data_IF_937266102987
#
_entry.id   IF_937266102987
#
_cell.length_a   1.000
_cell.length_b   1.000
_cell.length_c   1.000
_cell.angle_alpha   90.00
_cell.angle_beta   90.00
_cell.angle_gamma   90.00
#
_symmetry.space_group_name_H-M   'P 1'
#
loop_
_entity.id
_entity.type
_entity.pdbx_description
1 polymer ?
#
# COMPACT_ATOMS: atom_id res chain seq x y z
N UNK A 1 -3.31 17.64 -3.91
CA UNK A 1 -4.36 16.37 -3.29
C UNK A 1 -3.59 16.42 -1.97
N UNK A 2 -5.07 15.83 -1.00
CA UNK A 2 -4.80 15.65 0.62
C UNK A 2 -4.89 13.98 0.99
N UNK A 3 -3.32 13.25 1.08
CA UNK A 3 -3.02 11.87 0.81
C UNK A 3 -3.21 11.43 2.21
N UNK A 4 -3.56 10.32 2.81
CA UNK A 4 -3.71 9.82 3.49
C UNK A 4 -2.21 8.78 3.35
N UNK A 5 -1.28 7.95 4.12
CA UNK A 5 -0.68 6.76 3.96
C UNK A 5 -0.52 6.27 5.56
N UNK A 6 -0.37 4.98 4.70
CA UNK A 6 -0.05 3.90 6.04
C UNK A 6 0.69 3.08 5.27
N UNK A 7 1.75 3.02 6.21
CA UNK A 7 2.90 1.94 5.92
C UNK A 7 4.18 2.61 4.81
N UNK A 8 4.39 4.01 5.51
CA UNK A 8 5.35 4.86 4.77
C UNK A 8 6.50 4.95 5.11
N UNK A 9 6.78 4.44 6.65
CA UNK A 9 8.01 4.58 6.68
C UNK A 9 9.33 4.18 6.61
N UNK A 10 9.06 3.53 5.31
CA UNK A 10 10.36 2.25 4.35
C UNK A 10 9.89 2.14 3.09
N UNK A 11 11.05 1.74 2.52
CA UNK A 11 10.43 0.88 1.28
C UNK A 11 9.20 1.70 0.45
N UNK A 12 8.67 0.79 -0.15
CA UNK A 12 7.54 1.23 -1.04
C UNK A 12 6.39 2.38 -0.49
N UNK A 13 6.15 2.08 0.80
CA UNK A 13 5.51 3.76 0.71
C UNK A 13 6.10 4.73 0.97
N UNK A 14 7.32 4.38 1.64
CA UNK A 14 8.40 5.93 1.89
C UNK A 14 8.62 6.49 0.43
N UNK A 15 9.19 5.89 -1.00
CA UNK A 15 8.82 6.18 -2.09
C UNK A 15 7.84 7.11 -2.89
N UNK A 16 6.54 6.32 -2.23
CA UNK A 16 5.66 6.94 -3.01
C UNK A 16 5.18 8.48 -2.08
N UNK A 17 5.69 8.24 -0.86
CA UNK A 17 5.38 9.81 -0.07
C UNK A 17 6.17 10.50 -0.89
N UNK A 18 7.79 10.31 -1.17
CA UNK A 18 8.36 11.17 -1.65
C UNK A 18 7.77 11.88 -2.80
N UNK A 19 7.67 10.79 -3.87
CA UNK A 19 7.00 11.65 -5.23
C UNK A 19 5.99 12.27 -4.94
N UNK A 20 4.51 12.25 -3.99
CA UNK A 20 3.72 12.95 -4.09
C UNK A 20 3.75 14.31 -3.07
N UNK A 21 5.17 14.38 -2.27
CA UNK A 21 5.53 15.45 -1.89
C UNK A 21 6.26 16.28 -2.80
N UNK A 22 6.94 15.86 -3.51
CA UNK A 22 8.04 16.41 -4.55
C UNK A 22 6.96 16.99 -5.93
N UNK A 23 5.48 16.04 -5.73
CA UNK A 23 4.29 16.64 -6.71
C UNK A 23 3.69 17.88 -5.89
N UNK A 24 4.12 18.37 -4.79
CA UNK A 24 3.34 19.61 -4.22
C UNK A 24 2.36 18.63 -3.16
N UNK A 25 1.71 17.92 -3.07
CA UNK A 25 0.70 17.35 -2.30
C UNK A 25 0.93 16.96 -0.75
N UNK A 26 0.10 17.51 -0.06
CA UNK A 26 0.07 17.19 1.51
C UNK A 26 -0.75 15.60 2.16
N UNK A 27 0.56 15.23 2.98
CA UNK A 27 0.77 14.30 2.80
C UNK A 27 0.82 13.46 4.56
N UNK A 28 -0.23 13.25 4.81
CA UNK A 28 -0.07 12.49 6.23
C UNK A 28 0.07 11.27 6.19
N UNK A 29 1.23 11.00 7.29
CA UNK A 29 1.50 9.52 6.98
C UNK A 29 1.35 9.04 8.88
N UNK A 30 0.77 7.49 8.59
CA UNK A 30 1.01 7.32 10.27
C UNK A 30 1.80 6.45 10.43
N UNK A 31 2.73 6.36 11.05
CA UNK A 31 3.67 5.97 11.74
C UNK A 31 3.39 5.60 13.26
N UNK A 32 4.39 4.51 13.64
CA UNK A 32 4.83 4.05 15.27
C UNK A 32 5.82 4.97 15.31
N UNK A 33 6.78 5.47 14.55
CA UNK A 33 7.74 5.98 15.09
C UNK A 33 8.35 6.87 14.02
N UNK A 34 7.43 8.37 14.29
CA UNK A 34 7.93 9.13 13.44
C UNK A 34 9.30 10.35 13.15
N UNK A 35 9.97 9.64 14.74
CA UNK A 35 11.30 10.23 14.36
C UNK A 35 12.32 9.71 13.58
N UNK A 36 11.99 8.68 12.46
CA UNK A 36 13.07 8.07 11.28
C UNK A 36 12.32 9.84 10.44
N UNK A 37 11.13 9.93 10.38
CA UNK A 37 11.01 11.43 9.03
C UNK A 37 11.64 12.90 9.87
N UNK A 38 11.60 12.79 10.70
CA UNK A 38 12.08 14.16 11.74
C UNK A 38 13.34 14.21 11.41
N UNK A 39 14.16 13.26 11.08
CA UNK A 39 15.70 13.14 10.76
C UNK A 39 15.61 12.60 9.35
N UNK A 40 15.26 12.48 8.44
CA UNK A 40 15.69 12.53 6.96
C UNK A 40 15.10 13.66 6.46
N UNK A 41 16.78 13.89 5.92
CA UNK A 41 17.08 14.96 5.09
C UNK A 41 16.32 15.33 3.96
N UNK A 42 15.42 14.16 3.55
CA UNK A 42 14.45 14.14 2.43
C UNK A 42 12.97 14.41 2.72
N UNK A 43 12.93 14.62 3.86
CA UNK A 43 11.53 14.79 4.26
C UNK A 43 11.60 16.12 4.79
N UNK A 44 12.21 16.46 6.00
CA UNK A 44 12.45 17.30 6.59
C UNK A 44 11.74 19.06 5.90
N UNK A 45 12.38 19.29 4.75
CA UNK A 45 11.92 20.30 4.31
C UNK A 45 10.20 20.88 4.13
N UNK A 46 9.49 19.35 3.99
CA UNK A 46 7.89 19.10 3.72
C UNK A 46 7.53 18.97 5.17
N UNK A 47 7.75 18.82 6.08
CA UNK A 47 7.72 18.78 7.24
C UNK A 47 7.68 20.28 7.87
N UNK A 48 8.97 21.17 7.51
CA UNK A 48 8.79 22.36 8.11
C UNK A 48 7.72 23.48 6.83
N UNK A 49 7.19 22.82 5.79
CA UNK A 49 6.86 23.49 4.97
C UNK A 49 4.88 23.30 5.33
N UNK A 50 4.43 22.06 5.99
CA UNK A 50 3.56 21.78 6.30
C UNK A 50 3.17 20.48 5.50
N UNK A 51 3.54 20.39 4.23
CA UNK A 51 3.10 19.52 3.16
C UNK A 51 3.34 17.93 4.14
N UNK A 52 4.05 17.55 4.69
CA UNK A 52 4.44 16.09 5.70
C UNK A 52 3.88 16.72 6.67
N UNK A 53 2.94 16.04 6.66
CA UNK A 53 2.01 15.50 8.61
C UNK A 53 2.50 14.19 9.20
N UNK A 54 3.09 14.21 10.04
CA UNK A 54 3.39 13.29 10.60
C UNK A 54 2.84 12.71 12.32
N UNK A 55 1.81 11.91 12.02
CA UNK A 55 1.25 11.58 13.07
C UNK A 55 1.22 10.09 13.68
N UNK A 56 1.66 9.97 15.06
CA UNK A 56 1.96 8.83 15.75
C UNK A 56 0.91 8.11 15.86
N UNK A 57 0.95 6.88 15.34
CA UNK A 57 0.10 5.58 15.79
C UNK A 57 0.62 4.47 15.30
N UNK A 58 -0.36 2.93 15.62
CA UNK A 58 -0.49 1.81 14.90
C UNK A 58 -1.85 2.10 14.00
N UNK A 59 -1.65 0.97 12.84
CA UNK A 59 -2.24 0.85 11.81
C UNK A 59 -3.60 -0.67 12.38
N UNK A 60 -3.22 -1.05 13.56
CA UNK A 60 -3.90 -2.11 14.30
C UNK A 60 -4.51 -1.26 15.37
N UNK A 61 -4.36 -0.10 15.38
CA UNK A 61 -5.49 0.39 16.38
C UNK A 61 -6.36 1.62 15.91
N UNK A 62 -7.56 1.15 15.88
CA UNK A 62 -8.25 2.02 14.90
C UNK A 62 -8.60 3.02 15.28
N UNK A 63 -8.76 3.37 16.88
CA UNK A 63 -8.45 5.10 17.08
C UNK A 63 -7.12 5.75 16.26
N UNK A 64 -6.23 5.26 16.25
CA UNK A 64 -5.20 5.94 15.63
C UNK A 64 -5.31 6.01 14.35
N UNK A 65 -5.85 5.20 13.53
CA UNK A 65 -6.39 5.13 12.20
C UNK A 65 -7.22 6.51 11.74
N UNK A 66 -8.43 6.33 12.76
CA UNK A 66 -9.28 7.83 12.78
C UNK A 66 -8.49 9.06 12.77
N UNK A 67 -7.21 9.10 14.16
CA UNK A 67 -6.88 10.37 14.31
C UNK A 67 -5.76 10.79 13.05
N UNK A 68 -5.19 9.71 12.70
CA UNK A 68 -4.61 10.02 11.15
C UNK A 68 -5.49 10.77 9.77
N UNK A 69 -6.22 10.07 9.92
CA UNK A 69 -7.67 10.25 8.68
C UNK A 69 -8.09 11.75 9.26
N UNK A 70 -8.88 12.46 10.63
CA UNK A 70 -8.94 13.57 10.38
C UNK A 70 -7.98 14.33 10.50
N UNK A 71 -6.40 14.36 10.78
CA UNK A 71 -5.51 15.20 10.55
C UNK A 71 -5.06 15.42 8.63
N UNK A 72 -5.06 14.20 8.36
CA UNK A 72 -5.63 14.54 6.92
C UNK A 72 -6.33 15.62 6.40
N UNK A 73 -7.87 15.40 6.59
CA UNK A 73 -9.19 15.76 6.31
C UNK A 73 -8.93 17.63 6.68
N UNK A 74 -7.92 17.85 7.90
CA UNK A 74 -7.93 19.07 8.14
C UNK A 74 -7.63 20.27 6.93
N UNK A 75 -8.64 21.14 6.82
CA UNK A 75 -8.61 21.60 5.40
C UNK A 75 -9.15 21.33 4.48
N UNK A 76 -9.79 20.03 4.13
CA UNK A 76 -10.46 19.55 2.95
C UNK A 76 -11.19 17.97 2.93
N UNK A 77 -11.38 17.44 1.80
CA UNK A 77 -11.61 16.51 1.76
C UNK A 77 -9.99 15.05 1.30
N UNK A 78 -10.42 14.25 2.21
CA UNK A 78 -8.98 13.13 1.58
C UNK A 78 -9.44 12.76 0.16
N UNK A 79 -8.40 12.95 -1.02
CA UNK A 79 -8.72 12.50 -2.00
C UNK A 79 -7.89 11.19 -2.45
N UNK A 80 -6.52 10.81 -1.64
CA UNK A 80 -5.91 9.73 -1.56
C UNK A 80 -5.64 9.28 -0.80
N UNK A 81 -6.09 7.78 -0.46
CA UNK A 81 -5.25 6.85 0.69
C UNK A 81 -4.69 5.52 0.40
N UNK A 82 -3.36 5.75 0.80
CA UNK A 82 -2.77 4.84 0.09
C UNK A 82 -2.15 4.04 1.31
N UNK A 83 -2.41 2.61 1.23
CA UNK A 83 -1.89 1.48 1.73
C UNK A 83 -0.97 0.72 1.65
N UNK A 84 0.14 0.62 2.12
CA UNK A 84 1.45 0.04 1.97
C UNK A 84 1.90 -1.08 3.37
N UNK A 85 1.01 -1.05 4.38
CA UNK A 85 1.31 -1.73 5.49
C UNK A 85 1.34 -3.07 5.23
N UNK A 86 2.56 -3.58 5.95
CA UNK A 86 3.35 -5.44 5.59
C UNK A 86 4.00 -5.24 7.26
N UNK A 87 4.28 -6.20 7.28
CA UNK A 87 5.39 -6.87 8.72
C UNK A 87 6.98 -7.00 8.39
N UNK A 88 7.74 -7.55 9.17
CA UNK A 88 8.97 -7.60 9.41
C UNK A 88 9.10 -8.90 9.07
N UNK A 89 9.29 -9.90 8.35
CA UNK A 89 9.23 -11.00 8.05
C UNK A 89 10.21 -11.68 9.09
N UNK A 90 10.02 -12.40 9.67
CA UNK A 90 10.69 -13.68 10.76
C UNK A 90 10.56 -14.72 9.95
N UNK A 91 11.70 -15.95 10.64
CA UNK A 91 11.66 -16.98 10.03
C UNK A 91 11.34 -18.13 10.30
N UNK A 92 10.65 -19.02 10.09
CA UNK A 92 10.57 -20.18 10.80
C UNK A 92 10.45 -21.55 9.82
N UNK A 93 11.36 -22.86 10.62
CA UNK A 93 11.60 -23.69 9.76
C UNK A 93 10.72 -24.71 9.36
N UNK A 94 9.65 -24.33 9.89
CA UNK A 94 8.49 -25.37 9.06
C UNK A 94 7.18 -24.09 8.64
N UNK A 95 7.43 -22.76 8.90
CA UNK A 95 6.42 -22.34 8.26
C UNK A 95 6.52 -21.27 7.63
N UNK A 96 8.28 -21.37 6.82
CA UNK A 96 8.74 -20.24 5.64
C UNK A 96 8.42 -18.78 6.73
N UNK A 97 8.70 -18.07 6.34
CA UNK A 97 8.47 -16.37 6.02
C UNK A 97 6.98 -16.30 7.09
N UNK A 98 7.66 -16.04 7.90
CA UNK A 98 6.00 -15.19 8.78
C UNK A 98 6.40 -13.68 9.46
N UNK A 99 4.73 -13.25 10.06
CA UNK A 99 4.30 -12.14 10.31
C UNK A 99 3.96 -12.11 11.39
N UNK A 100 4.70 -11.03 12.16
CA UNK A 100 3.38 -10.97 13.66
C UNK A 100 3.35 -9.31 13.53
N UNK A 101 1.81 -9.49 14.12
CA UNK A 101 0.38 -10.51 14.35
C UNK A 101 0.54 -10.96 12.95
N UNK A 102 -0.11 -12.30 12.56
CA UNK A 102 -0.23 -12.85 11.03
C UNK A 102 -0.96 -12.36 10.00
N UNK A 103 -2.11 -11.58 10.92
CA UNK A 103 -2.88 -11.40 9.88
C UNK A 103 -2.85 -9.01 10.25
N UNK A 104 -1.92 -8.91 10.42
CA UNK A 104 -1.20 -7.45 10.18
C UNK A 104 -1.90 -6.88 9.05
N UNK A 105 -2.15 -7.38 7.76
CA UNK A 105 -2.64 -6.63 6.69
C UNK A 105 -3.86 -6.43 6.53
N UNK A 106 -4.56 -7.58 6.78
CA UNK A 106 -5.93 -7.66 6.80
C UNK A 106 -6.80 -6.84 8.21
N UNK A 107 -6.17 -7.38 9.22
CA UNK A 107 -6.64 -6.66 10.23
C UNK A 107 -6.86 -4.80 10.19
N UNK A 108 -5.14 -4.00 9.75
CA UNK A 108 -5.36 -2.76 9.66
C UNK A 108 -6.31 -2.49 8.25
N UNK A 109 -6.34 -2.82 6.92
CA UNK A 109 -7.25 -2.84 6.34
C UNK A 109 -8.73 -2.83 6.80
N UNK A 110 -8.90 -3.42 7.74
CA UNK A 110 -10.70 -3.20 8.00
C UNK A 110 -10.51 -2.55 8.96
N UNK A 111 -9.55 -1.56 9.82
CA UNK A 111 -10.02 -0.59 10.49
C UNK A 111 -9.82 0.55 9.54
N UNK A 112 -9.01 0.55 8.24
CA UNK A 112 -9.10 1.73 7.78
C UNK A 112 -10.17 1.74 6.67
N UNK A 113 -10.86 0.86 6.29
CA UNK A 113 -12.05 0.71 5.77
C UNK A 113 -13.28 0.93 6.66
N UNK A 114 -13.12 0.63 7.84
CA UNK A 114 -14.01 1.34 8.72
C UNK A 114 -13.81 2.99 9.10
N UNK A 115 -12.92 3.00 9.69
CA UNK A 115 -12.75 5.18 9.12
C UNK A 115 -13.21 5.48 8.04
N UNK A 116 -12.62 5.03 6.56
CA UNK A 116 -13.37 5.30 5.35
C UNK A 116 -14.98 5.49 5.50
N UNK A 117 -15.53 4.50 5.63
CA UNK A 117 -17.02 4.69 5.57
C UNK A 117 -17.63 5.26 6.73
N UNK A 118 -17.31 5.40 8.35
CA UNK A 118 -17.97 5.88 8.76
C UNK A 118 -17.54 7.83 8.74
N UNK A 119 -16.50 8.07 8.23
CA UNK A 119 -15.84 9.27 7.81
C UNK A 119 -16.27 9.90 6.56
N UNK A 120 -16.51 9.40 5.97
CA UNK A 120 -17.42 9.93 4.38
C UNK A 120 -18.76 9.79 3.84
N UNK A 121 -18.91 10.69 3.16
CA UNK A 121 -20.35 10.49 2.38
C UNK A 121 -19.92 9.43 1.15
N UNK A 122 -20.70 9.26 -0.03
CA UNK A 122 -20.28 8.78 -1.30
C UNK A 122 -19.70 9.41 -2.38
N UNK A 123 -20.14 10.78 -2.30
CA UNK A 123 -19.44 11.66 -2.94
C UNK A 123 -17.80 12.16 -2.35
N UNK A 124 -17.91 11.86 -1.61
CA UNK A 124 -16.36 12.26 -0.81
C UNK A 124 -15.24 11.52 -0.26
N UNK A 125 -15.78 10.13 -0.72
CA UNK A 125 -14.82 8.50 -0.87
C UNK A 125 -13.48 9.19 -1.44
N UNK A 126 -12.68 8.60 -0.74
CA UNK A 126 -11.23 8.52 -1.52
C UNK A 126 -11.21 7.62 -2.39
N UNK A 127 -9.86 8.09 -3.60
CA UNK A 127 -9.09 6.66 -4.25
C UNK A 127 -8.40 5.92 -3.01
N UNK A 128 -8.45 4.55 -3.21
CA UNK A 128 -7.66 4.01 -2.31
C UNK A 128 -6.71 3.05 -2.72
N UNK A 129 -5.51 3.03 -2.75
CA UNK A 129 -4.57 2.43 -3.56
C UNK A 129 -3.87 1.40 -2.35
N UNK A 130 -4.10 -0.30 -2.96
CA UNK A 130 -3.16 -0.98 -1.57
C UNK A 130 -2.48 -2.01 -2.53
N UNK A 131 -1.24 -2.14 -1.69
CA UNK A 131 -0.13 -3.13 -1.83
C UNK A 131 -0.55 -4.20 -1.78
N UNK A 132 -0.17 -5.12 -2.40
CA UNK A 132 -0.66 -6.69 -1.91
C UNK A 132 0.36 -7.67 -2.80
N UNK A 133 0.39 -8.77 -3.67
CA UNK A 133 1.10 -9.54 -4.22
C UNK A 133 0.99 -10.17 -5.02
N UNK A 134 1.63 -10.51 -6.26
CA UNK A 134 1.46 -11.46 -7.08
C UNK A 134 1.42 -12.64 -6.70
N UNK A 135 0.36 -13.53 -7.41
CA UNK A 135 1.06 -14.88 -7.22
C UNK A 135 -0.18 -15.31 -5.94
N UNK A 136 -1.53 -14.47 -5.61
CA UNK A 136 -2.14 -14.86 -4.63
C UNK A 136 -3.11 -15.89 -4.63
N UNK A 137 -3.89 -15.69 -5.73
CA UNK A 137 -4.65 -16.68 -6.36
C UNK A 137 -4.73 -17.52 -7.76
N UNK A 138 -5.40 -18.87 -7.53
CA UNK A 138 -4.38 -19.97 -8.61
C UNK A 138 -4.40 -19.46 -9.91
N UNK A 139 -5.11 -18.43 -10.40
CA UNK A 139 -4.39 -17.88 -11.84
C UNK A 139 -3.32 -16.88 -12.11
N UNK A 140 -3.31 -16.01 -10.61
CA UNK A 140 -1.77 -15.46 -10.89
C UNK A 140 -1.02 -16.21 -10.41
N UNK A 141 -1.04 -17.47 -9.72
CA UNK A 141 0.14 -18.37 -9.45
C UNK A 141 0.78 -19.22 -10.29
N UNK A 142 -0.54 -19.56 -11.08
CA UNK A 142 0.07 -20.52 -12.23
C UNK A 142 0.94 -19.71 -13.26
N UNK A 143 0.73 -18.34 -13.45
CA UNK A 143 1.74 -17.13 -14.25
C UNK A 143 2.97 -16.62 -13.59
N UNK A 144 3.44 -17.23 -12.22
CA UNK A 144 4.82 -17.53 -12.04
C UNK A 144 5.84 -18.21 -12.79
N UNK A 145 6.60 -17.30 -12.84
CA UNK A 145 8.51 -18.26 -13.35
C UNK A 145 8.02 -19.55 -12.97
N UNK A 146 8.35 -21.21 -13.37
CA UNK A 146 8.62 -22.04 -12.96
C UNK A 146 9.17 -22.14 -11.42
N UNK A 147 10.51 -21.47 -11.32
CA UNK A 147 11.29 -21.93 -10.06
C UNK A 147 10.71 -21.21 -9.15
N UNK A 148 9.77 -20.16 -9.21
CA UNK A 148 9.49 -19.16 -8.13
C UNK A 148 7.77 -20.12 -7.54
N UNK A 149 7.17 -20.60 -8.29
CA UNK A 149 5.97 -21.81 -7.36
C UNK A 149 6.21 -22.19 -6.39
N UNK A 150 7.59 -23.50 -6.25
CA UNK A 150 7.85 -23.63 -4.75
C UNK A 150 8.38 -22.58 -3.71
N UNK A 151 8.88 -21.66 -3.68
CA UNK A 151 8.72 -20.64 -2.76
C UNK A 151 7.94 -19.68 -2.69
N UNK A 152 7.10 -19.80 -3.78
CA UNK A 152 5.64 -18.68 -3.24
C UNK A 152 4.63 -19.54 -2.77
N UNK A 153 4.55 -20.62 -2.96
CA UNK A 153 3.70 -21.40 -2.28
C UNK A 153 4.12 -22.30 -1.00
N UNK A 154 5.50 -22.65 -0.81
CA UNK A 154 5.39 -22.61 0.97
C UNK A 154 5.83 -21.39 1.79
N UNK A 155 7.24 -20.69 1.06
CA UNK A 155 7.82 -19.77 1.90
C UNK A 155 7.32 -18.59 2.43
N UNK A 156 6.14 -18.29 1.35
CA UNK A 156 5.19 -17.17 1.76
C UNK A 156 3.69 -17.77 2.17
N UNK A 157 3.73 -18.55 2.54
CA UNK A 157 2.20 -18.98 2.26
C UNK A 157 1.26 -17.83 3.77
N UNK A 158 2.30 -18.48 4.76
CA UNK A 158 1.20 -17.32 5.56
C UNK A 158 1.74 -15.71 5.50
N UNK A 159 2.50 -15.11 5.25
CA UNK A 159 1.95 -13.68 4.79
C UNK A 159 1.13 -13.44 3.24
N UNK A 160 0.87 -14.83 2.45
CA UNK A 160 0.32 -14.83 1.22
C UNK A 160 -1.40 -14.70 1.81
N UNK A 161 -1.91 -15.72 2.90
CA UNK A 161 -3.37 -15.97 3.36
C UNK A 161 -3.34 -14.60 3.98
N UNK A 162 -2.88 -13.70 4.94
CA UNK A 162 -3.31 -12.45 5.29
C UNK A 162 -3.57 -11.38 4.15
N UNK A 163 -2.30 -11.62 3.02
CA UNK A 163 -2.79 -10.90 1.74
C UNK A 163 -4.09 -10.60 0.95
N UNK A 164 -4.56 -12.19 0.72
CA UNK A 164 -5.87 -12.51 0.40
C UNK A 164 -7.00 -12.20 1.25
N UNK A 165 -6.81 -12.12 2.64
CA UNK A 165 -8.07 -11.72 3.30
C UNK A 165 -8.23 -10.13 3.41
N UNK A 166 -6.72 -9.42 3.11
CA UNK A 166 -6.64 -7.61 3.08
C UNK A 166 -7.83 -7.60 1.58
N UNK A 167 -7.02 -8.54 0.69
CA UNK A 167 -8.08 -8.13 -0.88
C UNK A 167 -9.56 -8.74 -0.47
N UNK A 168 -9.85 -9.47 -0.07
CA UNK A 168 -11.50 -9.70 0.62
C UNK A 168 -12.29 -8.68 0.66
N UNK A 169 -11.70 -7.89 1.54
CA UNK A 169 -11.97 -6.94 2.41
C UNK A 169 -12.09 -5.82 1.42
N UNK A 170 -11.06 -5.83 0.02
CA UNK A 170 -10.67 -4.36 -0.35
C UNK A 170 -12.15 -4.92 -1.79
N UNK A 171 -12.00 -5.77 -2.23
CA UNK A 171 -13.10 -6.53 -2.98
C UNK A 171 -14.31 -6.44 -2.80
N UNK A 172 -15.02 -6.52 -1.45
CA UNK A 172 -16.08 -6.79 -0.88
C UNK A 172 -16.36 -4.73 -0.85
N UNK A 173 -15.88 -4.37 -0.13
CA UNK A 173 -15.54 -2.84 -0.22
C UNK A 173 -16.01 -2.30 -1.67
N UNK A 174 -15.42 -2.41 -2.37
CA UNK A 174 -15.37 -1.82 -3.73
C UNK A 174 -16.73 -2.65 -5.01
N UNK A 175 -17.63 -4.16 -4.18
CA UNK A 175 -18.50 -4.39 -5.13
C UNK A 175 -17.77 -5.65 -6.20
N UNK A 176 -16.11 -5.99 -6.29
CA UNK A 176 -15.96 -6.23 -7.22
C UNK A 176 -16.30 -7.89 -6.60
N UNK A 177 -16.84 -8.36 -5.67
CA UNK A 177 -17.23 -9.98 -5.06
C UNK A 177 -18.22 -10.48 -5.19
N UNK A 178 -19.70 -8.91 -6.15
CA UNK A 178 -20.66 -9.46 -6.41
C UNK A 178 -21.73 -9.03 -5.35
N UNK A 179 -21.00 -8.03 -4.24
CA UNK A 179 -21.88 -7.10 -3.06
C UNK A 179 -21.80 -5.96 -3.57
N UNK A 180 -22.90 -5.10 -2.68
CA UNK A 180 -22.99 -4.00 -2.77
C UNK A 180 -22.02 -3.30 -2.41
N UNK A 181 -21.32 -2.63 -3.25
CA UNK A 181 -19.59 -2.22 -2.52
C UNK A 181 -20.10 -0.73 -2.45
N UNK A 182 -19.72 -0.17 -1.38
CA UNK A 182 -19.81 0.86 -0.87
C UNK A 182 -18.60 2.02 -0.72
N UNK A 183 -17.78 1.30 -1.34
CA UNK A 183 -16.45 2.36 -1.87
C UNK A 183 -16.64 2.74 -2.96
N UNK A 184 -17.20 2.16 -4.58
CA UNK A 184 -16.77 2.57 -5.45
C UNK A 184 -15.94 1.57 -6.24
N UNK A 185 -16.04 0.92 -7.31
CA UNK A 185 -15.63 0.22 -8.06
C UNK A 185 -14.07 0.85 -8.75
N UNK A 186 -14.51 2.02 -8.93
CA UNK A 186 -13.54 3.29 -9.42
C UNK A 186 -12.60 4.33 -8.26
N UNK A 187 -13.16 3.62 -7.70
CA UNK A 187 -11.96 4.27 -6.54
C UNK A 187 -11.11 3.75 -6.16
N UNK A 188 -10.80 2.08 -6.14
CA UNK A 188 -9.71 1.31 -5.97
C UNK A 188 -9.35 0.62 -6.80
N UNK A 189 -8.02 0.47 -6.43
CA UNK A 189 -6.72 -0.32 -7.13
C UNK A 189 -5.74 -1.02 -6.14
N UNK A 190 -5.72 -2.31 -6.55
CA UNK A 190 -5.12 -3.03 -5.96
C UNK A 190 -3.82 -3.59 -6.48
N UNK A 191 -2.70 -3.07 -6.33
CA UNK A 191 -1.08 -3.40 -6.80
C UNK A 191 -0.65 -4.39 -6.56
N UNK A 192 -0.42 -5.38 -7.26
CA UNK A 192 0.28 -6.79 -7.02
C UNK A 192 1.73 -6.88 -7.58
N UNK A 193 2.86 -6.28 -6.72
CA UNK A 193 4.10 -6.45 -7.71
C UNK A 193 4.40 -7.67 -7.73
N UNK A 194 5.89 -8.32 -8.56
CA UNK A 194 6.26 -9.17 -8.49
C UNK A 194 7.21 -9.13 -7.12
N UNK A 195 8.25 -10.40 -7.20
CA UNK A 195 9.30 -10.52 -6.21
C UNK A 195 10.04 -9.01 -6.07
N UNK A 196 10.12 -8.28 -4.63
CA UNK A 196 10.36 -7.32 -4.83
C UNK A 196 12.11 -6.80 -4.37
N UNK A 197 12.61 -6.35 -5.00
CA UNK A 197 14.51 -6.08 -5.11
C UNK A 197 13.84 -4.53 -4.70
N UNK A 198 15.63 -4.26 -3.65
CA UNK A 198 16.32 -3.08 -3.35
C UNK A 198 17.35 -2.18 -5.28
N UNK A 199 16.98 -0.97 -5.28
CA UNK A 199 17.46 0.00 -6.19
C UNK A 199 17.09 0.56 -6.00
N UNK A 200 17.31 1.16 -7.32
CA UNK A 200 17.06 2.91 -7.83
C UNK A 200 15.61 2.27 -8.71
N UNK A 201 15.32 3.52 -8.63
CA UNK A 201 14.34 3.67 -9.78
C UNK A 201 14.71 3.83 -11.37
N UNK A 202 14.71 2.55 -12.10
CA UNK A 202 14.71 2.29 -12.90
C UNK A 202 14.13 3.62 -14.27
N UNK A 203 12.45 3.38 -13.88
CA UNK A 203 11.55 4.23 -14.28
C UNK A 203 12.16 6.03 -14.42
N UNK A 204 12.52 6.15 -14.07
CA UNK A 204 13.35 7.58 -13.35
C UNK A 204 14.31 8.26 -14.98
N UNK A 205 15.36 6.72 -15.57
CA UNK A 205 16.04 6.76 -16.19
C UNK A 205 15.55 5.89 -18.04
N UNK A 206 14.48 5.34 -17.49
CA UNK A 206 14.03 4.26 -19.06
C UNK A 206 12.41 4.20 -18.74
N UNK A 207 12.25 4.91 -20.45
CA UNK A 207 11.25 4.88 -20.76
C UNK A 207 10.67 3.43 -20.39
N UNK A 208 9.53 2.72 -20.33
CA UNK A 208 9.08 1.23 -20.27
C UNK A 208 9.73 0.30 -19.43
N UNK A 209 10.36 1.08 -18.30
CA UNK A 209 11.16 0.23 -17.41
C UNK A 209 10.64 -0.64 -16.59
N UNK A 210 9.25 -0.92 -16.85
CA UNK A 210 8.54 -1.85 -16.06
C UNK A 210 7.22 -2.58 -16.91
N UNK A 211 6.89 -3.78 -16.94
CA UNK A 211 5.46 -4.64 -17.59
C UNK A 211 4.74 -4.39 -16.30
N UNK A 212 3.55 -3.45 -17.16
CA UNK A 212 2.39 -3.53 -15.95
C UNK A 212 1.32 -4.02 -16.88
N UNK A 213 0.20 -4.97 -16.32
CA UNK A 213 -1.17 -5.63 -17.24
C UNK A 213 -1.89 -5.83 -15.65
N UNK A 214 -2.96 -6.22 -16.40
CA UNK A 214 -3.95 -7.01 -15.39
C UNK A 214 -3.48 -8.84 -14.59
N UNK A 215 -2.97 -9.27 -16.05
CA UNK A 215 -1.80 -9.97 -15.28
C UNK A 215 -1.08 -10.29 -16.06
N UNK A 216 -0.10 -10.58 -15.30
CA UNK A 216 1.70 -10.50 -16.29
C UNK A 216 2.29 -11.98 -16.47
N UNK A 217 2.45 -12.40 -16.88
CA UNK A 217 3.26 -13.98 -17.51
C UNK A 217 4.78 -13.86 -16.93
N UNK A 218 5.37 -14.45 -16.40
CA UNK A 218 6.37 -14.71 -15.82
C UNK A 218 6.94 -13.52 -15.38
N UNK A 219 6.77 -12.88 -14.95
CA UNK A 219 6.91 -12.20 -13.82
C UNK A 219 8.26 -12.45 -12.79
N UNK A 220 9.27 -11.53 -12.62
CA UNK A 220 10.48 -11.72 -11.82
C UNK A 220 10.56 -11.14 -10.87
N UNK A 221 10.72 -9.75 -11.11
CA UNK A 221 11.42 -9.09 -9.95
C UNK A 221 10.60 -7.92 -10.21
N UNK A 222 10.62 -7.02 -9.37
CA UNK A 222 10.80 -5.14 -9.34
C UNK A 222 11.32 -5.05 -8.44
N UNK A 223 11.96 -3.78 -8.98
CA UNK A 223 12.55 -2.58 -7.36
C UNK A 223 10.88 -1.72 -6.70
N UNK A 224 11.36 -1.81 -5.84
CA UNK A 224 10.10 -1.43 -4.55
C UNK A 224 9.95 0.40 -4.92
N UNK A 225 11.08 0.87 -5.24
CA UNK A 225 11.24 2.39 -5.91
C UNK A 225 10.68 2.40 -7.45
N UNK A 226 10.29 1.64 -8.49
CA UNK A 226 9.67 1.30 -9.47
C UNK A 226 8.18 0.97 -9.09
N UNK A 227 7.88 0.38 -7.66
CA UNK A 227 6.74 0.02 -7.80
C UNK A 227 6.36 1.42 -7.66
N UNK A 228 6.88 2.25 -6.65
CA UNK A 228 6.11 3.60 -6.15
C UNK A 228 5.90 4.30 -7.74
N UNK A 229 6.85 4.34 -7.92
CA UNK A 229 6.66 5.11 -9.15
C UNK A 229 5.48 4.56 -10.10
N UNK A 230 5.19 3.59 -10.56
CA UNK A 230 3.86 3.12 -10.69
C UNK A 230 2.61 3.27 -10.10
N UNK A 231 3.04 2.92 -8.95
CA UNK A 231 1.95 3.84 -8.15
C UNK A 231 1.44 5.43 -8.34
N UNK A 232 2.38 6.14 -8.29
CA UNK A 232 2.22 7.71 -8.62
C UNK A 232 2.31 8.39 -9.77
N UNK A 233 2.97 8.13 -10.75
CA UNK A 233 2.94 7.99 -12.34
C UNK A 233 2.23 7.40 -13.23
N UNK A 234 1.73 6.20 -12.91
CA UNK A 234 0.65 5.84 -13.76
C UNK A 234 -0.66 5.09 -13.59
N UNK A 235 -0.71 4.87 -11.72
CA UNK A 235 -1.99 4.27 -11.52
C UNK A 235 -2.68 5.80 -11.09
N UNK A 236 -1.98 6.70 -10.36
CA UNK A 236 -2.52 7.87 -10.28
C UNK A 236 -2.85 8.98 -11.16
N UNK A 237 -2.22 8.62 -12.28
CA UNK A 237 -2.07 9.76 -13.21
C UNK A 237 -3.41 9.28 -14.22
N UNK A 238 -4.09 8.02 -14.12
CA UNK A 238 -5.32 7.44 -14.92
C UNK A 238 -6.29 7.95 -14.10
#
# INVERSE_FOLDING_TARGET
MRVLLLGASRNIGYFVAQRLLAQGHTCTLLLRRPEAMESDGSIIPYIASGQARLVRGDGLVQADVQRAWDTAKEGGKVDLVFFGIGGDPGFSLLKGFVVTPADITSRSMSFLLAVIRSSTAPATRPKLITITSNGLDDRSHALLPLPLKPFYGWLLQVPHEDKVEQEKHVKRAAGWDGTDGWIGSENVTIVRPALLTSGECVANKVQDAYRVGAELQSAWTVSRADVAHFVVEKVLAD
#
